data_IF_061778941744
#
_entry.id   IF_061778941744
#
_cell.length_a   1.000
_cell.length_b   1.000
_cell.length_c   1.000
_cell.angle_alpha   90.00
_cell.angle_beta   90.00
_cell.angle_gamma   90.00
#
_symmetry.space_group_name_H-M   'P 1'
#
loop_
_entity.id
_entity.type
_entity.pdbx_description
1 polymer ?
#
# COMPACT_ATOMS: atom_id res chain seq x y z
N UNK A 1 15.74 -4.65 -0.14
CA UNK A 1 14.78 -4.81 0.94
C UNK A 1 13.24 -5.10 0.13
N UNK A 2 12.59 -4.46 -0.84
CA UNK A 2 12.03 -4.71 -1.41
C UNK A 2 11.52 -6.19 -2.15
N UNK A 3 12.58 -6.23 -2.36
CA UNK A 3 13.20 -7.92 -2.65
C UNK A 3 13.16 -8.98 -1.88
N UNK A 4 13.37 -8.46 -0.59
CA UNK A 4 13.62 -9.69 0.39
C UNK A 4 12.65 -10.61 0.63
N UNK A 5 13.07 -11.79 0.71
CA UNK A 5 12.20 -12.95 0.71
C UNK A 5 11.41 -13.14 -0.66
N UNK A 6 11.54 -12.55 -1.66
CA UNK A 6 11.16 -13.18 -3.15
C UNK A 6 12.91 -13.30 -3.95
N UNK A 7 12.25 -14.18 -4.40
CA UNK A 7 12.79 -15.10 -5.25
C UNK A 7 13.30 -14.64 -6.50
N UNK A 8 13.24 -13.33 -7.15
CA UNK A 8 13.24 -12.88 -8.12
C UNK A 8 14.65 -12.47 -8.59
N UNK A 9 14.97 -13.19 -9.96
CA UNK A 9 15.92 -12.49 -10.64
C UNK A 9 15.99 -11.29 -11.09
N UNK A 10 17.20 -10.41 -10.07
CA UNK A 10 16.80 -8.55 -10.54
C UNK A 10 17.35 -8.00 -11.51
N UNK A 11 17.75 -8.98 -12.71
CA UNK A 11 17.86 -8.90 -14.04
C UNK A 11 16.79 -8.95 -15.00
N UNK A 12 16.64 -7.77 -15.40
CA UNK A 12 15.48 -7.44 -16.17
C UNK A 12 13.88 -6.82 -15.19
N UNK A 13 14.16 -6.15 -14.15
CA UNK A 13 13.08 -5.43 -14.13
C UNK A 13 13.59 -4.10 -14.26
N UNK A 14 14.63 -3.58 -14.06
CA UNK A 14 14.74 -2.67 -15.19
C UNK A 14 13.95 -1.91 -16.41
N UNK A 15 14.21 -3.77 -17.04
CA UNK A 15 13.52 -3.20 -18.23
C UNK A 15 11.90 -3.26 -18.63
N UNK A 16 11.87 -4.09 -17.96
CA UNK A 16 9.96 -4.01 -17.47
C UNK A 16 9.67 -2.73 -17.03
N UNK A 17 10.28 -2.00 -16.31
CA UNK A 17 9.93 -0.44 -15.84
C UNK A 17 10.40 -0.10 -16.84
N UNK A 18 11.33 0.41 -18.12
CA UNK A 18 11.60 0.57 -19.26
C UNK A 18 9.91 0.65 -20.01
N UNK A 19 10.03 -0.53 -20.09
CA UNK A 19 8.50 -1.42 -20.70
C UNK A 19 7.24 -0.99 -20.61
N UNK A 20 6.66 -0.37 -19.50
CA UNK A 20 5.72 -0.41 -19.03
C UNK A 20 5.38 1.27 -19.30
N UNK A 21 6.48 1.70 -18.43
CA UNK A 21 6.69 3.67 -19.02
C UNK A 21 6.63 3.93 -20.56
N UNK A 22 7.18 3.38 -21.09
CA UNK A 22 6.91 3.46 -22.29
C UNK A 22 5.65 3.06 -23.24
N UNK A 23 4.94 1.91 -22.49
CA UNK A 23 3.31 1.32 -23.16
C UNK A 23 2.79 1.60 -21.84
N UNK A 24 2.07 2.31 -21.32
CA UNK A 24 1.15 2.12 -19.80
C UNK A 24 0.32 0.85 -20.27
N UNK A 25 -0.39 0.54 -20.75
CA UNK A 25 -1.81 -0.14 -21.65
C UNK A 25 -0.54 -1.48 -21.57
N UNK A 26 0.31 -1.62 -21.25
CA UNK A 26 1.22 -3.15 -21.26
C UNK A 26 0.31 -3.84 -20.15
N UNK A 27 0.57 -4.86 -20.08
CA UNK A 27 0.28 -6.07 -18.99
C UNK A 27 1.19 -7.26 -18.75
N UNK A 28 1.41 -7.61 -17.40
CA UNK A 28 2.31 -8.45 -17.46
C UNK A 28 1.65 -9.80 -18.23
N UNK A 29 2.75 -10.80 -19.45
CA UNK A 29 2.12 -11.93 -19.84
C UNK A 29 3.06 -12.98 -19.06
N UNK A 30 3.88 -12.78 -18.67
CA UNK A 30 5.00 -13.73 -18.21
C UNK A 30 5.31 -14.27 -16.71
N UNK A 31 5.32 -15.18 -15.75
CA UNK A 31 4.88 -15.20 -14.49
C UNK A 31 6.52 -14.27 -13.73
N UNK A 32 7.08 -14.01 -14.62
CA UNK A 32 8.58 -13.30 -14.13
C UNK A 32 7.97 -11.35 -14.00
N UNK A 33 7.58 -11.13 -15.35
CA UNK A 33 6.57 -9.78 -15.35
C UNK A 33 5.38 -9.85 -14.15
N UNK A 34 4.62 -10.78 -13.97
CA UNK A 34 3.33 -10.71 -13.05
C UNK A 34 4.38 -10.49 -11.44
N UNK A 35 5.69 -11.62 -11.24
CA UNK A 35 6.01 -11.01 -10.26
C UNK A 35 6.67 -9.87 -9.85
N UNK A 36 7.26 -8.99 -11.18
CA UNK A 36 7.56 -8.06 -11.08
C UNK A 36 6.71 -6.51 -10.36
N UNK A 37 5.57 -6.70 -10.89
CA UNK A 37 4.42 -6.09 -11.08
C UNK A 37 3.96 -6.08 -9.35
N UNK A 38 3.80 -7.43 -8.77
CA UNK A 38 3.55 -7.33 -7.37
C UNK A 38 4.48 -6.55 -6.30
N UNK A 39 5.94 -6.81 -6.75
CA UNK A 39 7.07 -5.83 -6.18
C UNK A 39 6.71 -4.34 -6.57
N UNK A 40 6.72 -3.81 -7.83
CA UNK A 40 5.96 -2.32 -7.88
C UNK A 40 4.79 -2.30 -7.38
N UNK A 41 3.95 -3.25 -7.40
CA UNK A 41 2.52 -2.59 -6.43
C UNK A 41 2.70 -2.83 -5.04
N UNK A 42 3.27 -3.42 -4.28
CA UNK A 42 3.80 -3.60 -2.89
C UNK A 42 4.56 -2.28 -2.67
N UNK A 43 5.62 -1.67 -3.50
CA UNK A 43 6.54 -0.22 -3.74
C UNK A 43 5.20 0.61 -3.09
N UNK A 44 4.41 0.92 -4.46
CA UNK A 44 3.35 2.23 -4.52
C UNK A 44 2.57 1.64 -3.27
N UNK A 45 1.90 0.91 -2.50
CA UNK A 45 1.27 1.11 -1.37
C UNK A 45 1.91 1.52 -0.68
N UNK A 46 3.33 0.95 -0.46
CA UNK A 46 3.91 1.67 1.08
C UNK A 46 4.08 3.23 0.31
N UNK A 47 4.99 4.01 -0.62
CA UNK A 47 4.60 4.84 -0.81
C UNK A 47 3.39 5.71 -0.58
N UNK A 48 2.42 4.97 -0.84
CA UNK A 48 0.96 5.83 -0.72
C UNK A 48 0.58 5.93 0.83
N UNK A 49 0.92 4.95 1.46
CA UNK A 49 0.92 4.86 2.84
C UNK A 49 1.96 6.40 3.39
N UNK A 50 2.75 6.02 3.26
CA UNK A 50 4.58 7.27 3.46
C UNK A 50 3.48 8.62 3.35
N UNK A 51 2.44 8.76 2.06
CA UNK A 51 2.24 9.70 1.61
C UNK A 51 0.93 10.62 2.63
N UNK A 52 0.20 9.76 3.19
CA UNK A 52 -0.61 10.02 3.97
C UNK A 52 -1.01 10.05 5.56
N UNK A 53 0.48 9.06 6.13
CA UNK A 53 0.97 8.76 7.50
C UNK A 53 1.43 10.35 7.51
N UNK A 54 1.29 10.78 8.78
CA UNK A 54 1.97 11.72 9.75
C UNK A 54 3.67 11.63 10.27
N UNK A 55 4.34 12.51 10.68
CA UNK A 55 5.42 12.33 11.17
C UNK A 55 5.61 12.50 12.70
N UNK A 56 6.66 11.90 13.49
CA UNK A 56 6.78 12.32 14.54
C UNK A 56 7.87 12.71 14.35
N UNK A 57 8.66 13.92 14.82
CA UNK A 57 10.06 14.54 15.46
C UNK A 57 10.28 14.77 16.96
N UNK A 58 11.37 14.54 17.29
CA UNK A 58 11.92 14.92 18.39
C UNK A 58 12.19 16.05 18.61
N UNK A 59 11.29 17.09 19.44
CA UNK A 59 11.43 18.35 19.80
C UNK A 59 12.41 18.65 21.29
N UNK A 60 13.23 19.25 21.40
CA UNK A 60 14.01 19.52 22.58
C UNK A 60 13.25 21.04 23.68
N UNK A 61 12.18 20.72 24.64
CA UNK A 61 11.72 22.19 25.20
C UNK A 61 12.95 22.33 26.43
N UNK A 62 11.90 23.43 27.27
CA UNK A 62 12.84 23.29 28.65
C UNK A 62 12.59 22.21 29.60
N UNK A 63 11.68 21.45 29.35
CA UNK A 63 11.71 20.70 30.05
C UNK A 63 12.30 18.58 29.47
N UNK A 64 13.07 19.56 28.59
CA UNK A 64 13.32 18.01 28.00
C UNK A 64 12.66 17.71 26.51
N UNK A 65 13.81 16.45 25.80
CA UNK A 65 12.72 16.26 25.00
C UNK A 65 11.83 15.57 24.69
N UNK A 66 10.63 15.93 23.85
CA UNK A 66 9.44 15.44 23.64
C UNK A 66 9.02 15.09 22.11
N UNK A 67 7.61 14.18 21.54
CA UNK A 67 7.45 13.88 21.04
C UNK A 67 6.35 14.60 20.19
N UNK A 68 6.94 15.59 18.97
CA UNK A 68 5.93 16.61 18.32
C UNK A 68 5.49 15.56 17.27
N UNK A 69 4.27 15.34 17.03
CA UNK A 69 3.81 14.55 15.84
C UNK A 69 2.92 15.62 14.85
N UNK A 70 2.78 15.43 13.67
CA UNK A 70 2.00 16.11 13.11
C UNK A 70 1.65 15.31 11.71
N UNK A 71 0.11 15.06 11.71
CA UNK A 71 -0.77 14.77 10.88
C UNK A 71 -1.29 13.04 11.16
N UNK A 72 -1.93 12.18 10.10
CA UNK A 72 -2.31 10.73 10.97
C UNK A 72 -1.44 9.71 11.30
N UNK A 73 -1.59 9.36 12.98
CA UNK A 73 -0.48 8.22 13.18
C UNK A 73 -1.75 7.21 12.71
N UNK A 74 -0.65 6.26 11.69
CA UNK A 74 -1.58 4.97 10.90
C UNK A 74 -0.88 3.80 11.39
N UNK A 75 -0.10 4.10 12.33
CA UNK A 75 0.45 3.01 12.86
C UNK A 75 -0.23 1.31 13.83
N UNK A 76 -1.43 1.86 14.03
CA UNK A 76 -2.62 1.36 15.02
C UNK A 76 -3.24 0.60 13.70
N UNK A 77 -3.40 1.08 12.64
CA UNK A 77 -4.13 0.44 11.59
C UNK A 77 -3.75 -0.85 10.99
N UNK A 78 -4.69 -1.93 11.06
CA UNK A 78 -4.12 -3.36 10.68
C UNK A 78 -4.50 -4.30 9.73
N UNK A 79 -5.09 -3.18 8.45
CA UNK A 79 -5.70 -3.66 7.55
C UNK A 79 -5.08 -2.76 6.56
N UNK A 80 -5.05 -2.99 5.00
CA UNK A 80 -4.55 -2.46 3.65
C UNK A 80 -5.60 -3.15 2.86
N UNK A 81 -6.73 -2.27 2.59
CA UNK A 81 -7.51 -2.77 1.37
C UNK A 81 -7.19 -2.08 -0.03
N UNK A 82 -6.68 -3.46 -0.53
CA UNK A 82 -6.26 -3.03 -2.26
C UNK A 82 -7.29 -3.34 -3.55
N UNK A 83 -7.94 -1.66 -4.05
CA UNK A 83 -9.19 -1.44 -4.55
C UNK A 83 -8.86 -1.21 -6.28
N UNK A 84 -9.04 -1.47 -7.09
CA UNK A 84 -8.66 -1.27 -8.26
C UNK A 84 -7.32 -1.49 -9.30
N UNK A 85 -7.46 -1.18 -10.67
CA UNK A 85 -6.03 -1.54 -11.25
C UNK A 85 -5.75 -2.81 -11.00
N UNK A 86 -4.53 -2.75 -10.84
CA UNK A 86 -3.86 -4.44 -10.39
C UNK A 86 -4.01 -5.10 -9.27
N UNK A 87 -4.21 -4.17 -8.31
CA UNK A 87 -4.59 -4.69 -7.33
C UNK A 87 -5.83 -5.23 -7.27
N UNK A 88 -7.03 -5.07 -7.86
CA UNK A 88 -8.37 -5.81 -7.98
C UNK A 88 -7.93 -7.33 -8.19
N UNK A 89 -6.80 -7.05 -8.50
CA UNK A 89 -6.50 -8.71 -9.53
C UNK A 89 -5.47 -9.29 -8.30
N UNK A 90 -5.54 -9.22 -7.56
CA UNK A 90 -4.78 -9.99 -6.21
C UNK A 90 -3.19 -10.00 -6.45
N UNK A 91 -2.23 -10.65 -6.25
CA UNK A 91 -0.86 -10.96 -6.29
C UNK A 91 -0.33 -11.02 -5.07
N UNK A 92 0.95 -11.22 -4.74
CA UNK A 92 1.57 -11.05 -3.59
C UNK A 92 2.36 -9.75 -3.36
N UNK A 93 1.03 -8.93 -2.87
CA UNK A 93 1.38 -7.36 -2.21
C UNK A 93 2.17 -7.78 -0.85
N UNK A 94 2.75 -7.10 -0.74
CA UNK A 94 4.02 -7.14 0.69
C UNK A 94 4.47 -5.39 0.97
N UNK A 95 3.19 -5.08 1.45
CA UNK A 95 3.12 -3.55 1.70
C UNK A 95 4.65 -3.61 2.91
N UNK A 96 5.36 -1.99 2.15
CA UNK A 96 6.62 -2.36 2.33
C UNK A 96 7.26 -1.25 3.36
N UNK A 97 5.88 -1.26 4.54
CA UNK A 97 5.93 0.03 5.53
C UNK A 97 7.50 0.10 6.20
N UNK A 98 8.09 -0.71 6.17
CA UNK A 98 9.20 -0.93 7.02
C UNK A 98 10.20 -0.33 6.18
N UNK A 99 10.06 -0.39 4.95
CA UNK A 99 11.44 0.10 3.92
C UNK A 99 11.82 1.83 4.30
N UNK A 100 11.27 2.46 4.55
CA UNK A 100 11.67 3.82 4.99
C UNK A 100 10.58 4.06 6.30
N UNK A 101 11.04 3.66 7.60
CA UNK A 101 10.67 4.40 8.85
C UNK A 101 10.68 5.44 9.00
N UNK A 102 11.94 6.14 8.11
CA UNK A 102 12.20 7.94 8.32
C UNK A 102 12.22 8.54 6.76
N UNK A 103 11.39 9.61 7.38
CA UNK A 103 11.22 10.22 5.75
C UNK A 103 12.91 11.00 5.92
N UNK A 104 13.34 12.14 4.91
CA UNK A 104 14.42 12.89 4.58
C UNK A 104 15.05 13.83 5.36
N UNK A 105 13.81 14.27 6.53
CA UNK A 105 14.17 14.75 7.49
C UNK A 105 14.65 14.14 8.39
N UNK A 106 14.95 12.64 9.05
CA UNK A 106 15.32 12.11 9.95
C UNK A 106 13.78 11.84 10.68
N UNK A 107 12.35 11.93 10.37
CA UNK A 107 11.50 12.16 11.52
C UNK A 107 10.42 10.46 10.92
N UNK A 108 9.99 9.85 11.69
CA UNK A 108 9.32 8.78 11.95
C UNK A 108 8.02 8.82 11.31
N UNK A 109 8.42 7.86 10.20
CA UNK A 109 6.89 7.96 9.40
C UNK A 109 5.77 7.09 9.91
N UNK A 110 4.63 7.21 10.06
CA UNK A 110 4.06 6.82 11.29
C UNK A 110 2.46 5.89 9.97
N UNK A 111 3.37 4.97 9.21
CA UNK A 111 2.72 3.96 8.62
C UNK A 111 2.37 3.01 9.10
N UNK A 112 1.28 2.02 8.78
CA UNK A 112 1.03 0.77 9.54
C UNK A 112 2.47 -0.02 9.64
N UNK A 113 2.44 -0.83 10.92
CA UNK A 113 2.95 -1.43 11.75
C UNK A 113 3.36 -2.62 11.10
N UNK A 114 1.77 -3.38 11.34
CA UNK A 114 1.72 -4.59 10.88
C UNK A 114 0.25 -4.84 10.63
N UNK A 115 -0.03 -4.38 8.80
CA UNK A 115 -1.11 -5.11 8.41
C UNK A 115 -1.90 -5.65 7.06
N UNK A 116 -2.63 -6.46 7.82
CA UNK A 116 -3.35 -7.61 6.66
C UNK A 116 -3.27 -7.15 5.61
N UNK A 117 -2.99 -7.63 3.90
CA UNK A 117 -3.69 -7.06 2.90
C UNK A 117 -4.97 -7.49 2.74
N UNK A 118 -5.80 -6.96 2.10
CA UNK A 118 -7.16 -7.70 1.78
C UNK A 118 -7.20 -6.84 0.50
N UNK A 119 -8.13 -7.84 -0.53
CA UNK A 119 -8.00 -7.44 -1.84
C UNK A 119 -9.53 -7.44 -2.21
N UNK A 120 -10.25 -5.72 -3.07
CA UNK A 120 -11.75 -6.18 -3.78
C UNK A 120 -11.20 -6.67 -5.28
N UNK A 121 -11.61 -7.83 -5.29
CA UNK A 121 -11.26 -8.52 -6.33
C UNK A 121 -12.52 -7.69 -7.41
N UNK A 122 -13.89 -8.16 -6.98
CA UNK A 122 -15.40 -7.73 -7.53
C UNK A 122 -15.15 -6.09 -8.18
N UNK A 123 -14.20 -5.30 -7.54
CA UNK A 123 -14.41 -3.89 -7.59
C UNK A 123 -15.43 -3.13 -7.22
N UNK A 124 -16.18 -3.80 -6.08
CA UNK A 124 -17.52 -3.09 -5.29
C UNK A 124 -17.15 -1.93 -4.62
N UNK A 125 -16.03 -1.32 -3.91
CA UNK A 125 -15.95 -0.30 -3.68
C UNK A 125 -16.43 0.63 -3.62
N UNK A 126 -16.14 1.30 -5.37
CA UNK A 126 -16.64 2.84 -6.25
C UNK A 126 -17.85 2.33 -6.13
N UNK A 127 -18.54 1.02 -6.23
CA UNK A 127 -20.03 1.20 -6.52
C UNK A 127 -20.62 1.29 -5.58
N UNK A 128 -20.04 0.19 -4.44
CA UNK A 128 -20.91 0.52 -3.13
C UNK A 128 -20.98 2.05 -2.59
N UNK A 129 -19.95 2.40 -2.67
CA UNK A 129 -19.43 4.21 -2.22
C UNK A 129 -20.87 4.93 -2.67
N UNK A 130 -21.07 4.89 -3.71
CA UNK A 130 -22.16 5.27 -4.55
C UNK A 130 -24.03 4.71 -3.59
N UNK A 131 -24.03 4.01 -3.03
CA UNK A 131 -24.91 3.11 -2.46
C UNK A 131 -25.31 3.63 -1.21
N UNK A 132 -23.78 3.97 -0.44
CA UNK A 132 -23.69 4.42 0.86
C UNK A 132 -25.00 5.25 1.58
N UNK A 133 -25.68 6.53 0.68
CA UNK A 133 -26.77 7.27 1.33
C UNK A 133 -27.86 6.47 1.19
N UNK A 134 -27.90 5.76 0.34
CA UNK A 134 -29.67 5.14 0.29
C UNK A 134 -29.45 3.76 1.22
N UNK A 135 -28.50 2.77 1.33
CA UNK A 135 -28.40 1.91 2.29
C UNK A 135 -27.28 1.50 2.42
N UNK A 136 -26.18 2.49 3.90
CA UNK A 136 -25.48 2.34 4.37
C UNK A 136 -25.15 0.72 5.22
N UNK A 137 -25.81 0.61 5.56
CA UNK A 137 -25.35 -0.63 6.40
C UNK A 137 -25.38 -1.90 5.58
N UNK A 138 -25.95 -2.30 4.20
CA UNK A 138 -26.10 -3.15 3.14
C UNK A 138 -24.51 -2.94 2.46
N UNK A 139 -24.45 -1.26 2.23
CA UNK A 139 -23.52 -1.04 1.29
C UNK A 139 -21.83 -1.76 2.31
N UNK A 140 -21.86 -1.15 3.32
CA UNK A 140 -20.65 -1.60 4.10
C UNK A 140 -20.37 -3.54 4.22
N UNK A 141 -21.69 -4.19 4.28
CA UNK A 141 -21.72 -5.61 4.95
C UNK A 141 -21.38 -6.20 3.99
N UNK A 142 -21.77 -5.77 2.50
CA UNK A 142 -21.47 -6.00 1.19
C UNK A 142 -20.29 -6.44 0.98
N UNK A 143 -19.65 -5.07 1.49
CA UNK A 143 -18.23 -4.37 0.84
C UNK A 143 -16.99 -5.28 1.32
N UNK A 144 -17.55 -5.42 3.20
CA UNK A 144 -16.81 -6.25 3.91
C UNK A 144 -17.15 -7.56 3.49
N UNK A 145 -17.86 -8.48 3.25
CA UNK A 145 -18.05 -9.69 2.97
C UNK A 145 -17.32 -9.85 1.90
N UNK A 146 -17.26 -9.11 0.89
CA UNK A 146 -16.78 -9.19 -0.72
C UNK A 146 -14.97 -9.48 -0.55
N UNK A 147 -14.29 -8.67 0.74
CA UNK A 147 -13.07 -8.67 0.73
C UNK A 147 -12.24 -9.92 0.79
N UNK A 148 -11.06 -10.31 0.21
CA UNK A 148 -10.30 -11.70 0.39
C UNK A 148 -9.15 -11.02 0.77
N UNK A 149 -8.67 -12.40 1.08
CA UNK A 149 -7.16 -12.06 1.53
C UNK A 149 -6.13 -12.51 0.80
N UNK A 150 -5.07 -11.93 0.70
CA UNK A 150 -4.20 -12.44 0.12
C UNK A 150 -3.94 -13.84 -0.50
#
# INVERSE_FOLDING_TARGET
RLLAGRDLPIAGFDAWIQAVQADPARLPSTPGELAFDDVLASACVGAAASRHAGRIEIVYTAHGPTELRRGKDLRGFSTVVCTGGFLSRGGDVRPAFSIMPFDERGRIVCTPADARVLFDRDYLFPLLANARFAAPEAAVNAGIGALQAQ
#
